data_IF_816932581417
#
_entry.id   IF_816932581417
#
_cell.length_a   1.000
_cell.length_b   1.000
_cell.length_c   1.000
_cell.angle_alpha   90.00
_cell.angle_beta   90.00
_cell.angle_gamma   90.00
#
_symmetry.space_group_name_H-M   'P 1'
#
loop_
_entity.id
_entity.type
_entity.pdbx_description
1 polymer ?
#
# COMPACT_ATOMS: atom_id res chain seq x y z
N UNK A 1 -19.27 -8.24 -14.93
CA UNK A 1 -18.08 -9.32 -13.88
C UNK A 1 -18.99 -10.46 -14.17
N UNK A 2 -20.65 -10.49 -13.90
CA UNK A 2 -21.84 -11.58 -13.50
C UNK A 2 -21.01 -12.75 -14.21
N UNK A 3 -20.68 -12.22 -15.45
CA UNK A 3 -20.36 -13.73 -16.36
C UNK A 3 -18.72 -13.64 -16.17
N UNK A 4 -17.94 -13.35 -15.33
CA UNK A 4 -16.46 -13.63 -15.55
C UNK A 4 -16.36 -14.63 -14.77
N UNK A 5 -15.02 -15.40 -14.55
CA UNK A 5 -14.71 -16.03 -13.13
C UNK A 5 -13.30 -15.75 -12.40
N UNK A 6 -13.42 -15.78 -11.16
CA UNK A 6 -12.20 -15.41 -10.19
C UNK A 6 -11.08 -15.28 -11.26
N UNK A 7 -10.41 -16.71 -11.60
CA UNK A 7 -9.63 -16.65 -12.90
C UNK A 7 -9.10 -15.44 -13.86
N UNK A 8 -9.99 -14.56 -14.39
CA UNK A 8 -10.50 -14.00 -15.61
C UNK A 8 -10.06 -12.24 -14.75
N UNK A 9 -8.58 -12.53 -14.52
CA UNK A 9 -7.97 -11.33 -13.75
C UNK A 9 -7.67 -10.29 -14.90
N UNK A 10 -7.30 -10.51 -16.27
CA UNK A 10 -7.61 -9.40 -16.98
C UNK A 10 -8.51 -8.11 -17.14
N UNK A 11 -9.85 -9.26 -17.46
CA UNK A 11 -10.79 -8.66 -17.94
C UNK A 11 -11.22 -8.21 -16.79
N UNK A 12 -11.20 -8.08 -15.92
CA UNK A 12 -11.46 -7.86 -13.95
C UNK A 12 -10.45 -6.95 -14.30
N UNK A 13 -9.30 -6.56 -13.84
CA UNK A 13 -8.91 -5.19 -13.87
C UNK A 13 -9.38 -4.03 -15.13
N UNK A 14 -9.38 -4.48 -16.28
CA UNK A 14 -10.24 -3.64 -17.15
C UNK A 14 -11.63 -3.34 -16.68
N UNK A 15 -12.68 -3.94 -16.00
CA UNK A 15 -13.47 -3.65 -15.72
C UNK A 15 -13.31 -2.49 -14.68
N UNK A 16 -12.98 -2.78 -13.51
CA UNK A 16 -12.31 -2.03 -12.80
C UNK A 16 -12.15 -0.71 -13.27
N UNK A 17 -11.07 -0.32 -14.08
CA UNK A 17 -10.25 0.80 -14.73
C UNK A 17 -11.01 1.48 -15.58
N UNK A 18 -12.44 0.93 -16.07
CA UNK A 18 -13.46 1.37 -16.57
C UNK A 18 -14.40 2.43 -16.09
N UNK A 19 -14.46 1.42 -14.29
CA UNK A 19 -15.44 2.47 -13.15
C UNK A 19 -14.38 3.45 -12.86
N UNK A 20 -12.92 3.25 -12.60
CA UNK A 20 -12.27 4.19 -11.92
C UNK A 20 -12.19 5.52 -13.14
N UNK A 21 -12.30 5.31 -14.67
CA UNK A 21 -12.47 6.43 -15.34
C UNK A 21 -13.39 7.01 -15.47
N UNK A 22 -14.87 6.35 -15.32
CA UNK A 22 -16.28 7.14 -15.10
C UNK A 22 -16.01 7.59 -13.89
N UNK A 23 -15.71 7.30 -12.79
CA UNK A 23 -15.84 7.82 -11.84
C UNK A 23 -15.13 9.52 -11.25
N UNK A 24 -14.20 9.32 -12.39
CA UNK A 24 -13.56 10.66 -12.93
C UNK A 24 -13.79 11.35 -13.37
N UNK A 25 -15.09 11.14 -14.42
CA UNK A 25 -15.67 12.10 -15.36
C UNK A 25 -16.84 12.41 -14.39
N UNK A 26 -17.11 11.80 -13.64
CA UNK A 26 -18.66 12.36 -12.93
C UNK A 26 -18.59 13.12 -11.55
N UNK A 27 -17.45 12.85 -11.27
CA UNK A 27 -16.86 13.08 -9.60
C UNK A 27 -15.36 13.97 -9.52
N UNK A 28 -15.43 14.85 -9.46
CA UNK A 28 -13.94 16.04 -9.98
C UNK A 28 -13.13 15.93 -8.88
N UNK A 29 -13.56 15.54 -7.39
CA UNK A 29 -13.16 15.10 -6.14
C UNK A 29 -11.95 13.51 -6.73
N UNK A 30 -12.63 12.75 -6.99
CA UNK A 30 -12.20 11.85 -7.99
C UNK A 30 -11.06 11.86 -8.79
N UNK A 31 -10.18 12.08 -8.68
CA UNK A 31 -8.90 12.08 -9.72
C UNK A 31 -8.26 10.63 -10.17
N UNK A 32 -8.06 10.52 -11.29
CA UNK A 32 -7.11 9.06 -11.63
C UNK A 32 -5.51 9.00 -11.41
N UNK A 33 -5.03 7.94 -11.12
CA UNK A 33 -3.19 8.50 -11.04
C UNK A 33 -2.85 8.47 -12.59
N UNK A 34 -2.02 8.92 -13.13
CA UNK A 34 -1.27 9.50 -14.47
C UNK A 34 -0.39 8.36 -14.77
N UNK A 35 -0.50 7.37 -13.82
CA UNK A 35 1.20 6.05 -14.08
C UNK A 35 -0.04 5.22 -14.86
N UNK A 36 0.81 4.85 -16.17
CA UNK A 36 0.32 3.72 -16.90
C UNK A 36 0.42 1.98 -16.36
N UNK A 37 1.38 1.85 -15.55
CA UNK A 37 1.79 1.05 -14.78
C UNK A 37 0.89 0.50 -13.86
N UNK A 38 -0.67 1.42 -12.92
CA UNK A 38 -1.02 1.40 -11.88
C UNK A 38 -2.40 1.40 -12.15
N UNK A 39 -3.44 1.01 -11.64
CA UNK A 39 -4.95 1.38 -11.19
C UNK A 39 -5.01 1.99 -9.90
N UNK A 40 -6.06 3.45 -9.89
CA UNK A 40 -6.17 3.68 -8.63
C UNK A 40 -6.22 5.47 -8.51
N UNK A 41 -6.65 5.89 -7.31
CA UNK A 41 -6.86 7.03 -7.50
C UNK A 41 -5.76 8.14 -6.39
N UNK A 42 -5.79 9.16 -7.10
CA UNK A 42 -4.79 10.14 -6.41
C UNK A 42 -5.84 10.15 -4.56
N UNK A 43 -4.82 10.22 -3.90
CA UNK A 43 -5.18 10.52 -2.50
C UNK A 43 -4.51 11.27 -1.61
N UNK A 44 -5.25 12.23 -1.68
CA UNK A 44 -4.15 13.72 -1.63
C UNK A 44 -3.65 14.02 0.31
N UNK A 45 -3.33 12.90 1.10
CA UNK A 45 -3.09 13.11 2.28
C UNK A 45 -1.66 13.32 2.52
N UNK A 46 -1.21 13.89 3.24
CA UNK A 46 0.13 14.22 3.26
C UNK A 46 1.13 13.22 3.36
N UNK A 47 0.70 11.89 4.15
CA UNK A 47 1.07 10.82 4.57
C UNK A 47 0.95 9.55 3.68
N UNK A 48 0.58 9.68 2.47
CA UNK A 48 0.14 8.58 1.06
C UNK A 48 -0.26 9.62 0.27
N UNK A 49 0.03 8.71 -0.98
CA UNK A 49 -0.81 9.63 -2.05
C UNK A 49 -1.60 9.23 -2.96
N UNK A 50 -1.96 7.71 -2.93
CA UNK A 50 -3.13 6.71 -4.18
C UNK A 50 -3.65 5.95 -3.00
N UNK A 51 -4.40 5.79 -3.46
CA UNK A 51 -5.11 4.42 -3.31
C UNK A 51 -5.29 3.50 -4.83
N UNK A 52 -4.85 2.23 -4.69
CA UNK A 52 -4.21 1.06 -5.41
C UNK A 52 -5.52 0.32 -5.51
N UNK A 53 -5.63 -0.16 -7.01
CA UNK A 53 -6.89 -1.44 -6.88
C UNK A 53 -6.09 -2.18 -7.93
N UNK A 54 -5.72 -3.22 -7.27
CA UNK A 54 -5.22 -4.42 -7.87
C UNK A 54 -6.57 -5.60 -7.60
N UNK A 55 -6.26 -6.72 -8.73
CA UNK A 55 -7.21 -7.42 -8.78
C UNK A 55 -6.20 -9.12 -8.18
N UNK A 56 -6.75 -9.67 -7.16
CA UNK A 56 -5.79 -10.59 -6.78
C UNK A 56 -5.94 -11.78 -7.54
N UNK A 57 -5.57 -13.40 -7.20
CA UNK A 57 -5.01 -13.99 -7.89
C UNK A 57 -6.46 -14.87 -7.98
N UNK A 58 -7.55 -14.48 -7.24
CA UNK A 58 -8.92 -14.74 -6.45
C UNK A 58 -10.10 -14.29 -6.95
N UNK A 59 -9.82 -13.11 -8.16
CA UNK A 59 -10.54 -12.24 -8.77
C UNK A 59 -11.07 -11.04 -7.29
N UNK A 60 -10.39 -11.10 -6.39
CA UNK A 60 -11.15 -10.18 -5.45
C UNK A 60 -10.37 -8.91 -5.83
N UNK A 61 -11.08 -7.73 -5.03
CA UNK A 61 -10.54 -6.45 -5.12
C UNK A 61 -10.13 -5.75 -4.29
N UNK A 62 -8.36 -5.74 -4.14
CA UNK A 62 -7.38 -5.42 -3.17
C UNK A 62 -7.84 -4.34 -3.40
N UNK A 63 -7.79 -2.98 -2.41
CA UNK A 63 -7.72 -1.69 -2.31
C UNK A 63 -6.55 -1.42 -1.35
N UNK A 64 -5.91 -0.64 -2.16
CA UNK A 64 -4.05 -0.47 -0.85
C UNK A 64 -3.54 0.75 -0.98
N UNK A 65 -3.08 1.05 -0.35
CA UNK A 65 -2.52 2.55 -0.18
C UNK A 65 -1.08 2.44 0.75
N UNK A 66 -0.25 2.83 0.47
CA UNK A 66 1.00 3.53 1.45
C UNK A 66 1.80 4.14 2.15
N UNK A 67 1.28 4.54 3.34
CA UNK A 67 1.51 5.24 4.16
C UNK A 67 3.04 5.25 4.65
N UNK A 68 3.93 6.48 4.71
CA UNK A 68 5.08 7.03 4.98
C UNK A 68 5.90 5.92 3.59
N UNK A 69 5.54 6.29 2.53
CA UNK A 69 6.20 5.32 1.44
C UNK A 69 7.54 6.25 1.45
N UNK A 70 7.56 7.42 1.38
CA UNK A 70 8.42 8.55 1.57
C UNK A 70 8.74 9.04 2.82
N UNK A 71 10.20 9.50 2.77
CA UNK A 71 10.84 10.09 4.11
C UNK A 71 10.16 11.02 4.83
N UNK A 72 9.52 11.87 3.07
CA UNK A 72 8.80 13.12 3.32
C UNK A 72 7.33 12.72 3.97
N UNK A 73 6.58 11.83 3.50
CA UNK A 73 5.59 11.67 3.90
C UNK A 73 5.40 10.77 5.40
N UNK A 74 6.64 9.90 5.81
CA UNK A 74 7.03 9.30 6.96
C UNK A 74 7.30 10.25 8.04
N UNK A 75 7.75 11.26 8.02
CA UNK A 75 8.33 12.71 8.99
C UNK A 75 6.80 12.70 9.66
N UNK A 76 6.21 13.49 8.84
CA UNK A 76 4.48 13.52 8.87
C UNK A 76 4.16 12.25 10.17
N UNK A 77 3.74 11.25 8.97
CA UNK A 77 3.10 9.97 9.87
C UNK A 77 4.08 10.13 11.02
N UNK A 78 5.04 9.82 11.88
CA UNK A 78 5.75 9.82 12.70
C UNK A 78 6.02 11.28 13.88
N UNK A 79 4.91 12.23 13.22
CA UNK A 79 5.09 13.14 14.35
C UNK A 79 3.98 12.86 15.37
N UNK A 80 3.17 11.87 15.44
CA UNK A 80 2.09 11.56 16.49
C UNK A 80 2.13 9.85 15.49
N UNK A 81 1.93 8.55 16.83
CA UNK A 81 2.55 7.48 16.31
C UNK A 81 0.94 7.36 15.22
N UNK A 82 0.62 6.76 14.69
CA UNK A 82 -0.67 6.54 13.57
C UNK A 82 -1.56 5.70 14.04
N UNK A 83 -2.43 5.88 14.26
CA UNK A 83 -3.77 4.57 14.45
C UNK A 83 -4.60 4.54 13.50
N UNK A 84 -4.79 3.63 12.99
CA UNK A 84 -5.32 3.22 11.79
C UNK A 84 -6.72 2.40 12.51
N UNK A 85 -8.14 2.03 11.95
CA UNK A 85 -9.29 1.48 12.32
C UNK A 85 -9.42 0.21 12.01
N UNK A 86 -9.68 -1.20 12.62
CA UNK A 86 -9.01 -2.40 12.14
C UNK A 86 -10.09 -2.79 10.91
N UNK A 87 -11.22 -1.99 11.06
CA UNK A 87 -11.91 -1.93 9.76
C UNK A 87 -12.10 -0.98 9.34
N UNK A 88 -12.96 -0.71 7.89
CA UNK A 88 -13.67 0.00 7.40
C UNK A 88 -14.92 -0.30 6.69
N UNK A 89 -15.45 0.84 6.48
CA UNK A 89 -17.31 0.52 6.13
C UNK A 89 -17.38 1.26 4.68
N UNK A 90 -17.40 0.10 3.95
CA UNK A 90 -18.43 0.31 2.37
C UNK A 90 -19.41 -0.50 2.06
N UNK A 91 -20.39 0.77 1.75
CA UNK A 91 -21.72 0.28 1.60
C UNK A 91 -22.79 -0.58 2.52
N UNK A 92 -22.07 0.04 3.70
CA UNK A 92 -22.54 -0.61 5.05
C UNK A 92 -22.29 -1.81 5.11
N UNK A 93 -21.09 -2.46 4.51
CA UNK A 93 -20.53 -3.69 4.88
C UNK A 93 -19.02 -3.24 5.53
N UNK A 94 -18.48 -3.58 6.68
CA UNK A 94 -17.61 -3.50 7.52
C UNK A 94 -16.62 -4.66 6.68
N UNK A 95 -15.10 -4.11 6.14
CA UNK A 95 -14.12 -4.88 5.27
C UNK A 95 -12.98 -4.95 6.49
N UNK A 96 -11.95 -6.19 7.17
CA UNK A 96 -11.09 -6.31 8.12
C UNK A 96 -10.34 -4.94 7.17
N UNK A 97 -9.27 -3.98 7.67
CA UNK A 97 -8.06 -3.96 7.69
C UNK A 97 -6.79 -4.21 7.84
N UNK A 98 -6.39 -4.72 7.15
CA UNK A 98 -4.59 -5.56 6.84
C UNK A 98 -3.63 -4.35 6.81
N UNK A 99 -3.04 -4.66 7.83
CA UNK A 99 -1.73 -3.61 8.33
C UNK A 99 -0.23 -4.29 7.91
N UNK A 100 0.18 -3.96 7.72
CA UNK A 100 1.28 -4.81 7.44
C UNK A 100 2.49 -3.55 7.87
N UNK A 101 3.54 -3.63 8.18
CA UNK A 101 4.81 -2.57 8.75
C UNK A 101 5.54 -2.99 6.89
N UNK A 102 6.29 -1.66 6.64
CA UNK A 102 7.07 -1.33 5.21
C UNK A 102 7.99 -0.80 5.19
N UNK A 103 8.94 -1.46 5.03
CA UNK A 103 9.94 -0.57 4.78
C UNK A 103 10.43 -0.77 3.12
N UNK A 104 10.49 0.76 2.79
CA UNK A 104 10.74 0.87 0.95
C UNK A 104 12.13 1.38 0.98
N UNK A 105 13.60 0.36 -0.08
CA UNK A 105 14.46 1.21 -0.61
C UNK A 105 14.45 1.20 -1.87
N UNK A 106 15.08 2.51 -2.19
CA UNK A 106 14.52 3.53 -3.46
C UNK A 106 16.23 3.93 -3.63
N UNK A 107 16.87 3.86 -4.71
CA UNK A 107 17.72 4.60 -5.87
C UNK A 107 17.61 5.43 -6.87
N UNK A 108 17.74 7.05 -6.91
CA UNK A 108 17.70 7.54 -7.89
C UNK A 108 15.73 7.59 -7.83
N UNK A 109 15.27 8.01 -7.26
CA UNK A 109 13.84 7.55 -6.58
C UNK A 109 12.89 6.60 -7.72
N UNK A 110 13.74 5.51 -8.22
CA UNK A 110 13.23 4.09 -7.77
C UNK A 110 13.13 3.10 -6.60
N UNK A 111 12.47 2.64 -6.63
CA UNK A 111 12.14 1.21 -5.75
C UNK A 111 13.10 0.17 -6.48
N UNK A 112 13.82 -0.46 -5.60
CA UNK A 112 14.01 -1.68 -6.09
C UNK A 112 13.95 -2.96 -5.11
N UNK A 113 13.75 -2.55 -3.77
CA UNK A 113 13.39 -3.56 -2.74
C UNK A 113 12.36 -3.16 -1.69
N UNK A 114 12.00 -4.15 -0.77
CA UNK A 114 11.21 -3.76 0.40
C UNK A 114 11.96 -4.64 1.40
N UNK A 115 11.25 -4.21 2.59
CA UNK A 115 10.69 -5.56 3.55
C UNK A 115 9.24 -5.32 4.07
N UNK A 116 8.51 -6.54 4.40
CA UNK A 116 7.19 -6.26 4.77
C UNK A 116 7.11 -7.39 5.64
N UNK A 117 6.32 -6.98 6.68
CA UNK A 117 6.03 -7.47 8.23
C UNK A 117 4.71 -6.97 8.79
N UNK A 118 4.74 -7.81 9.71
CA UNK A 118 3.84 -7.90 10.52
C UNK A 118 4.38 -7.98 12.05
N UNK A 119 3.76 -7.45 13.02
CA UNK A 119 3.94 -7.17 14.65
C UNK A 119 4.17 -8.73 15.30
N UNK A 120 4.47 -9.68 14.77
CA UNK A 120 4.83 -11.03 15.16
C UNK A 120 6.25 -11.16 15.13
N UNK A 121 6.77 -10.19 13.98
CA UNK A 121 8.03 -10.78 13.53
C UNK A 121 9.42 -9.72 14.28
N UNK A 122 8.64 -9.02 14.95
CA UNK A 122 9.40 -7.86 15.97
C UNK A 122 9.59 -8.82 17.49
N UNK A 123 10.85 -8.27 17.65
CA UNK A 123 11.28 -8.86 19.22
C UNK A 123 11.49 -7.18 19.85
N UNK A 124 11.63 -6.38 19.39
CA UNK A 124 11.96 -5.03 19.44
C UNK A 124 10.56 -4.23 18.61
N UNK A 125 10.46 -2.93 19.39
CA UNK A 125 9.60 -2.11 18.25
C UNK A 125 10.62 -1.17 17.58
N UNK A 126 10.14 -1.35 16.11
CA UNK A 126 11.34 -0.90 14.80
C UNK A 126 10.40 0.36 14.62
N UNK A 127 9.15 0.62 14.77
CA UNK A 127 8.49 1.70 14.57
C UNK A 127 8.44 3.00 15.33
N UNK A 128 9.71 3.45 15.83
CA UNK A 128 9.33 4.38 17.00
C UNK A 128 9.85 5.89 15.71
N UNK A 129 9.38 7.09 16.90
CA UNK A 129 10.17 8.19 16.26
C UNK A 129 11.24 8.32 16.00
N UNK A 130 12.16 8.18 16.80
CA UNK A 130 13.73 7.86 16.87
C UNK A 130 14.23 7.19 16.05
N UNK A 131 13.93 6.06 15.69
CA UNK A 131 14.47 4.97 14.55
C UNK A 131 13.67 5.39 13.59
N UNK A 132 12.99 5.88 13.06
CA UNK A 132 12.39 7.22 12.01
C UNK A 132 13.35 8.00 11.64
N UNK A 133 13.41 8.66 12.75
CA UNK A 133 14.63 9.89 12.76
C UNK A 133 16.18 9.79 12.02
N UNK A 134 16.41 8.22 13.26
CA UNK A 134 18.04 8.16 12.60
C UNK A 134 18.14 7.26 11.63
N UNK A 135 16.84 6.27 11.16
CA UNK A 135 17.24 4.89 10.17
C UNK A 135 16.96 5.11 8.62
N UNK A 136 16.05 6.44 8.77
CA UNK A 136 15.31 6.99 7.01
C UNK A 136 16.31 7.68 6.36
N UNK A 137 15.98 7.90 5.43
CA UNK A 137 17.09 9.06 3.84
C UNK A 137 18.21 7.96 3.73
N UNK A 138 18.80 8.94 2.99
CA UNK A 138 19.95 8.12 2.02
C UNK A 138 20.69 7.67 3.30
N UNK A 139 21.36 7.02 3.31
CA UNK A 139 22.35 5.34 3.30
C UNK A 139 23.66 5.03 2.45
N UNK A 140 24.60 6.09 3.08
CA UNK A 140 25.77 5.31 2.34
C UNK A 140 26.31 4.50 2.31
N UNK A 141 27.24 3.79 1.65
CA UNK A 141 27.94 2.17 2.04
C UNK A 141 29.01 2.62 3.00
N UNK A 142 28.90 1.34 3.92
CA UNK A 142 29.67 1.46 4.82
C UNK A 142 29.43 1.20 6.20
N UNK A 143 29.39 1.89 7.17
CA UNK A 143 29.25 2.36 8.40
C UNK A 143 27.35 2.13 9.02
N UNK A 144 26.56 2.85 7.79
CA UNK A 144 25.48 3.44 7.91
C UNK A 144 24.45 2.21 7.51
N UNK A 145 25.31 1.41 6.07
CA UNK A 145 25.01 0.76 5.92
C UNK A 145 24.89 -1.03 7.09
N UNK A 146 25.61 -0.95 8.27
CA UNK A 146 25.71 -1.77 9.01
C UNK A 146 25.36 -1.16 10.05
N UNK A 147 24.96 -0.75 9.99
CA UNK A 147 23.60 -0.09 11.22
C UNK A 147 22.62 -0.22 10.86
N UNK A 148 22.16 -0.41 9.94
CA UNK A 148 20.68 -0.63 9.20
C UNK A 148 20.85 -2.26 9.41
N UNK A 149 21.63 -2.90 9.41
CA UNK A 149 21.90 -4.59 9.41
C UNK A 149 21.44 -4.57 11.07
N UNK A 150 22.46 -3.87 11.42
CA UNK A 150 22.51 -3.98 13.14
C UNK A 150 20.98 -3.58 13.87
N UNK A 151 20.21 -2.82 13.23
CA UNK A 151 19.23 -2.26 13.45
C UNK A 151 18.29 -3.50 13.49
N UNK A 152 18.20 -4.46 11.94
CA UNK A 152 17.83 -5.10 11.25
C UNK A 152 17.43 -6.35 12.36
N UNK A 153 18.97 -6.59 12.35
CA UNK A 153 19.00 -8.14 13.46
C UNK A 153 18.62 -7.60 14.89
N UNK A 154 18.58 -6.61 15.26
CA UNK A 154 18.53 -6.30 16.39
C UNK A 154 16.68 -6.18 17.20
N UNK A 155 15.96 -6.52 15.48
CA UNK A 155 14.70 -5.81 16.43
C UNK A 155 13.73 -6.79 15.60
N UNK A 156 14.14 -7.59 14.55
CA UNK A 156 13.40 -9.19 13.79
C UNK A 156 13.90 -10.53 14.48
N UNK A 157 12.52 -11.26 15.29
CA UNK A 157 12.98 -12.49 15.74
C UNK A 157 13.76 -13.43 14.64
N UNK A 158 14.24 -14.47 15.21
CA UNK A 158 14.66 -15.40 14.28
C UNK A 158 14.03 -16.13 13.48
N UNK A 159 12.68 -16.32 13.36
CA UNK A 159 11.70 -16.63 12.56
C UNK A 159 11.27 -15.66 11.58
N UNK A 160 12.01 -14.66 10.85
CA UNK A 160 11.65 -13.61 9.83
C UNK A 160 13.56 -13.33 9.39
N UNK A 161 13.53 -13.86 8.12
CA UNK A 161 14.54 -13.59 7.63
C UNK A 161 14.51 -12.56 6.55
N UNK A 162 14.51 -11.32 6.99
CA UNK A 162 14.34 -10.08 6.18
C UNK A 162 15.33 -9.71 5.21
N UNK A 163 16.65 -10.64 5.15
CA UNK A 163 17.58 -10.50 4.48
C UNK A 163 17.13 -10.89 2.95
N UNK A 164 16.59 -12.48 3.16
CA UNK A 164 16.40 -12.92 1.76
C UNK A 164 14.86 -11.87 1.62
N UNK A 165 13.74 -11.53 2.33
CA UNK A 165 12.96 -10.60 1.90
C UNK A 165 13.18 -9.44 1.46
N UNK A 166 14.24 -9.27 1.43
CA UNK A 166 14.92 -7.53 0.23
C UNK A 166 16.00 -7.89 -0.68
N UNK A 167 16.48 -9.09 -0.68
CA UNK A 167 17.49 -9.52 -1.46
C UNK A 167 18.67 -8.84 -0.99
N UNK A 168 19.02 -8.27 0.03
CA UNK A 168 19.88 -7.74 0.94
C UNK A 168 21.44 -8.53 0.36
N UNK A 169 21.54 -9.50 0.26
CA UNK A 169 22.61 -10.16 -0.43
C UNK A 169 23.19 -9.31 -1.57
N UNK A 170 21.92 -9.18 -2.45
CA UNK A 170 21.81 -8.86 -4.31
C UNK A 170 21.98 -6.70 -3.98
N UNK A 171 21.51 -6.08 -2.92
CA UNK A 171 21.58 -5.15 -2.53
C UNK A 171 23.39 -4.96 -2.35
N UNK A 172 23.99 -5.69 -1.61
CA UNK A 172 25.34 -5.61 -1.51
C UNK A 172 26.28 -5.55 -2.32
N UNK A 173 26.21 -6.78 -3.37
CA UNK A 173 26.47 -7.00 -4.61
C UNK A 173 26.49 -6.09 -5.87
N UNK A 174 24.97 -5.68 -5.44
CA UNK A 174 24.77 -4.09 -7.10
C UNK A 174 26.13 -3.09 -7.48
N UNK A 175 26.94 -2.68 -6.55
CA UNK A 175 27.60 -1.64 -6.90
C UNK A 175 27.31 -0.43 -6.57
N UNK A 176 26.06 -0.73 -5.66
CA UNK A 176 25.48 0.81 -5.21
C UNK A 176 26.22 1.28 -4.44
N UNK A 177 26.25 2.12 -4.28
CA UNK A 177 27.21 3.24 -3.02
C UNK A 177 26.50 4.01 -2.09
N UNK A 178 25.20 3.98 -2.30
CA UNK A 178 24.17 4.92 -1.33
C UNK A 178 22.64 4.52 -2.00
N UNK A 179 21.43 3.82 -0.96
CA UNK A 179 20.20 4.60 -1.35
C UNK A 179 19.44 4.98 -0.28
N UNK A 180 17.99 5.34 -0.56
CA UNK A 180 16.96 5.88 0.25
C UNK A 180 16.25 4.79 1.12
N UNK A 181 15.84 5.20 2.28
CA UNK A 181 15.16 4.38 2.40
C UNK A 181 13.94 4.98 3.35
N UNK A 182 13.07 4.60 3.45
CA UNK A 182 11.58 4.76 4.53
C UNK A 182 11.26 4.19 5.19
N UNK A 183 10.60 3.84 6.11
CA UNK A 183 9.63 3.40 7.06
C UNK A 183 7.75 3.67 6.53
N UNK A 184 7.31 2.44 6.83
CA UNK A 184 6.00 2.92 6.07
C UNK A 184 5.01 1.84 6.46
N UNK A 185 3.86 2.27 6.07
CA UNK A 185 2.76 0.81 6.38
C UNK A 185 2.35 0.69 4.49
N UNK A 186 2.00 -0.95 5.12
CA UNK A 186 1.01 -1.30 3.65
C UNK A 186 -0.42 -2.07 4.11
N UNK A 187 -1.41 -0.43 3.70
CA UNK A 187 -2.63 -0.77 4.77
C UNK A 187 -3.23 -1.39 2.92
N UNK A 188 -4.42 -2.24 3.52
CA UNK A 188 -5.14 -2.70 2.55
C UNK A 188 -6.52 -3.49 2.94
N UNK A 189 -7.23 -3.28 2.22
CA UNK A 189 -8.62 -3.94 2.31
C UNK A 189 -8.93 -4.82 0.92
N UNK A 190 -10.09 -6.38 1.10
CA UNK A 190 -10.27 -6.81 0.46
C UNK A 190 -11.93 -6.96 -0.23
N UNK A 191 -12.18 -6.68 -1.27
CA UNK A 191 -13.46 -6.92 -1.32
C UNK A 191 -13.40 -8.41 -2.01
N UNK A 192 -14.54 -9.09 -1.74
CA UNK A 192 -14.75 -10.92 -2.36
C UNK A 192 -15.09 -10.39 -4.03
N UNK A 193 -14.58 -11.21 -4.78
CA UNK A 193 -14.69 -11.35 -5.99
C UNK A 193 -16.71 -11.32 -6.40
N UNK A 194 -16.92 -12.42 -5.50
CA UNK A 194 -18.75 -12.37 -5.60
C UNK A 194 -19.57 -11.16 -5.15
N UNK A 195 -18.76 -9.95 -4.57
CA UNK A 195 -19.80 -8.70 -4.62
C UNK A 195 -19.44 -8.05 -5.68
N UNK A 196 -18.18 -8.10 -6.06
CA UNK A 196 -17.89 -7.53 -7.48
C UNK A 196 -19.42 -8.04 -8.62
N UNK A 197 -19.31 -9.74 -7.97
CA UNK A 197 -20.20 -9.98 -9.15
C UNK A 197 -21.63 -9.68 -8.93
N UNK A 198 -22.81 -9.35 -7.92
CA UNK A 198 -23.40 -9.11 -7.55
C UNK A 198 -23.41 -7.21 -8.11
N UNK A 199 -22.57 -6.16 -7.94
CA UNK A 199 -22.55 -5.24 -8.40
C UNK A 199 -22.94 -5.04 -9.68
N UNK A 200 -21.96 -6.38 -10.44
CA UNK A 200 -21.96 -6.06 -12.04
C UNK A 200 -22.59 -7.17 -12.94
N UNK A 201 -23.34 -6.88 -12.86
CA UNK A 201 -24.53 -7.50 -13.65
C UNK A 201 -25.18 -7.33 -14.57
N UNK A 202 -25.05 -6.37 -15.12
CA UNK A 202 -25.83 -5.72 -16.48
C UNK A 202 -24.11 -5.52 -17.18
N UNK A 203 -23.76 -5.87 -18.32
CA UNK A 203 -22.83 -5.79 -19.12
C UNK A 203 -22.55 -4.13 -19.57
N UNK A 204 -23.91 -3.25 -19.72
CA UNK A 204 -23.71 -2.12 -20.55
C UNK A 204 -23.62 -1.24 -19.18
N UNK A 205 -24.23 -1.59 -17.70
CA UNK A 205 -23.95 -0.44 -17.39
C UNK A 205 -22.89 -0.53 -16.08
N UNK A 206 -22.21 0.22 -15.35
CA UNK A 206 -20.90 0.60 -14.71
C UNK A 206 -21.60 1.29 -13.55
N UNK A 207 -22.75 1.65 -13.23
CA UNK A 207 -23.17 2.39 -12.22
C UNK A 207 -22.75 2.35 -11.01
N UNK A 208 -23.45 1.36 -10.95
CA UNK A 208 -22.92 0.13 -9.53
C UNK A 208 -21.42 0.15 -9.02
N UNK A 209 -20.30 -0.42 -10.32
CA UNK A 209 -19.39 -0.38 -9.76
C UNK A 209 -18.56 1.44 -9.34
N UNK A 210 -19.04 2.29 -10.51
CA UNK A 210 -18.94 2.90 -10.15
C UNK A 210 -19.20 4.11 -8.51
N UNK A 211 -20.34 3.85 -8.42
CA UNK A 211 -21.06 3.94 -6.75
C UNK A 211 -20.10 3.46 -5.97
N UNK A 212 -19.60 2.25 -6.37
CA UNK A 212 -18.14 1.84 -5.60
C UNK A 212 -17.09 2.45 -5.33
N UNK A 213 -16.92 2.37 -6.28
CA UNK A 213 -15.26 3.36 -6.43
C UNK A 213 -15.70 4.53 -5.28
N UNK A 214 -16.47 5.76 -5.83
CA UNK A 214 -16.96 6.96 -4.84
C UNK A 214 -17.22 6.07 -3.58
N UNK A 215 -17.78 5.45 -2.75
CA UNK A 215 -17.60 4.78 -1.51
C UNK A 215 -16.14 4.39 -1.04
N UNK A 216 -15.84 3.88 -1.82
CA UNK A 216 -14.16 3.43 -1.28
C UNK A 216 -13.74 5.03 -1.14
N UNK A 217 -13.54 6.04 -2.42
CA UNK A 217 -13.03 7.02 -2.11
C UNK A 217 -12.98 7.89 -1.00
N UNK A 218 -13.97 7.69 -0.73
CA UNK A 218 -14.62 8.69 0.45
C UNK A 218 -14.47 7.87 1.61
N UNK A 219 -14.56 6.51 1.99
CA UNK A 219 -13.94 5.91 3.22
C UNK A 219 -12.60 6.18 3.74
N UNK A 220 -12.25 5.58 2.27
CA UNK A 220 -10.41 5.89 2.73
C UNK A 220 -10.39 7.15 3.07
N UNK A 221 -10.49 8.52 2.73
CA UNK A 221 -10.33 10.09 3.21
C UNK A 221 -10.69 10.28 4.45
N UNK A 222 -11.86 9.79 5.11
CA UNK A 222 -12.36 10.30 6.10
C UNK A 222 -12.88 9.54 7.02
N UNK A 223 -12.55 8.06 6.94
CA UNK A 223 -12.79 6.38 7.74
C UNK A 223 -11.45 5.86 8.03
N UNK A 224 -10.45 6.33 7.63
CA UNK A 224 -9.15 5.28 7.52
C UNK A 224 -8.45 5.62 9.00
N UNK A 225 -8.04 6.46 9.57
CA UNK A 225 -7.45 7.42 10.26
C UNK A 225 -8.63 7.59 11.69
N UNK A 226 -7.79 7.17 13.13
CA UNK A 226 -8.01 7.57 14.34
C UNK A 226 -7.62 8.89 14.82
N UNK A 227 -8.18 10.08 14.37
CA UNK A 227 -7.91 10.88 14.70
C UNK A 227 -7.29 11.37 16.09
#
# INVERSE_FOLDING_TARGET
>A
ISSLKPEDTKDLVRRIESSLEEASKLNENIKRIEYNDRNGLVFSKKWAQEIIFGITSNGDLKLSIFPGNTKAQGLILFEKEPEFYESLKIENIEYPVEKKFYIAFTSYQKYFASISFTEKYLKKNLYTKENFSKFTGRKKRGEQWKALEQLFKSSFNNDFDWQTECGWEGINKSGKNQFDISFGFYISITIPFKKLQELDQVHDNLNNLVNLTEYIFEAFNNELLIE
#
